data_IF_196596434602
#
_entry.id   IF_196596434602
#
_cell.length_a   1.000
_cell.length_b   1.000
_cell.length_c   1.000
_cell.angle_alpha   90.00
_cell.angle_beta   90.00
_cell.angle_gamma   90.00
#
_symmetry.space_group_name_H-M   'P 1'
#
loop_
_entity.id
_entity.type
_entity.pdbx_description
1 polymer ?
#
# COMPACT_ATOMS: atom_id res chain seq x y z
N UNK A 1 -9.28 -17.66 -13.68
CA UNK A 1 -10.13 -16.86 -12.81
C UNK A 1 -10.12 -17.26 -11.23
N UNK A 2 -10.62 -18.46 -10.59
CA UNK A 2 -11.36 -18.19 -9.41
C UNK A 2 -9.67 -17.84 -8.47
N UNK A 3 -8.08 -18.99 -9.02
CA UNK A 3 -7.20 -18.60 -8.31
C UNK A 3 -6.63 -17.18 -8.38
N UNK A 4 -6.81 -16.46 -9.03
CA UNK A 4 -6.59 -14.86 -8.76
C UNK A 4 -7.18 -14.17 -7.88
N UNK A 5 -8.65 -14.44 -7.95
CA UNK A 5 -9.50 -13.59 -7.16
C UNK A 5 -9.12 -14.28 -5.65
N UNK A 6 -8.91 -15.37 -5.55
CA UNK A 6 -7.89 -16.19 -3.91
C UNK A 6 -6.31 -15.31 -3.77
N UNK A 7 -5.88 -14.87 -4.71
CA UNK A 7 -4.70 -14.40 -4.42
C UNK A 7 -4.85 -12.70 -4.13
N UNK A 8 -6.03 -11.96 -5.21
CA UNK A 8 -6.02 -10.85 -4.48
C UNK A 8 -6.35 -10.76 -3.29
N UNK A 9 -7.45 -11.69 -2.88
CA UNK A 9 -7.61 -11.33 -1.27
C UNK A 9 -6.85 -11.50 -0.26
N UNK A 10 -5.99 -12.63 -0.60
CA UNK A 10 -4.80 -12.88 -0.05
C UNK A 10 -3.85 -11.28 0.48
N UNK A 11 -3.26 -10.96 -1.14
CA UNK A 11 -2.56 -9.66 -1.32
C UNK A 11 -3.46 -8.80 -0.54
N UNK A 12 -5.06 -8.40 -0.59
CA UNK A 12 -5.21 -7.11 0.69
C UNK A 12 -5.24 -7.33 1.74
N UNK A 13 -5.13 -8.60 2.10
CA UNK A 13 -4.69 -8.84 3.80
C UNK A 13 -3.88 -8.51 4.10
N UNK A 14 -2.33 -9.24 3.40
CA UNK A 14 -1.34 -8.81 3.77
C UNK A 14 -0.83 -7.44 3.81
N UNK A 15 -1.55 -6.14 2.32
CA UNK A 15 -1.10 -5.30 2.30
C UNK A 15 -1.76 -4.44 3.65
N UNK A 16 -2.77 -4.97 4.50
CA UNK A 16 -3.62 -4.30 5.97
C UNK A 16 -2.53 -4.52 6.64
N UNK A 17 -1.86 -5.66 6.79
CA UNK A 17 -1.16 -6.47 7.80
C UNK A 17 0.30 -5.53 7.70
N UNK A 18 0.76 -5.34 6.57
CA UNK A 18 2.15 -4.26 6.40
C UNK A 18 2.29 -2.83 6.88
N UNK A 19 0.75 -2.17 6.54
CA UNK A 19 0.41 -1.11 7.16
C UNK A 19 0.44 -1.04 8.74
N UNK A 20 -0.17 -2.13 9.29
CA UNK A 20 -0.23 -2.05 11.16
C UNK A 20 1.78 -2.18 11.50
N UNK A 21 2.33 -3.24 10.53
CA UNK A 21 3.63 -3.42 10.85
C UNK A 21 4.30 -2.10 10.89
N UNK A 22 4.08 -1.59 9.92
CA UNK A 22 4.59 0.21 9.55
C UNK A 22 4.25 0.82 11.00
N UNK A 23 3.23 0.91 10.88
CA UNK A 23 2.75 1.55 12.12
C UNK A 23 2.93 1.27 13.55
N UNK A 24 3.27 -0.04 13.87
CA UNK A 24 3.53 -0.35 15.27
C UNK A 24 5.46 0.39 15.25
N UNK A 25 5.79 -0.34 13.97
CA UNK A 25 7.54 0.03 14.34
C UNK A 25 7.97 1.72 14.09
N UNK A 26 7.34 2.64 13.55
CA UNK A 26 7.31 3.87 13.45
C UNK A 26 6.76 4.63 14.65
N UNK A 27 5.77 3.93 15.32
CA UNK A 27 5.12 4.59 16.11
C UNK A 27 5.97 3.87 17.48
N UNK A 28 6.25 2.88 17.66
CA UNK A 28 6.67 2.35 19.23
C UNK A 28 8.42 1.97 19.32
N UNK A 29 8.58 1.56 17.83
CA UNK A 29 9.97 0.96 18.06
C UNK A 29 10.90 2.22 17.30
N UNK A 30 10.48 3.31 16.33
CA UNK A 30 11.58 3.98 16.13
C UNK A 30 12.15 5.50 17.01
N UNK A 31 13.34 4.72 17.25
CA UNK A 31 13.77 5.99 18.25
C UNK A 31 15.06 6.75 17.61
N UNK A 32 14.72 7.54 16.22
CA UNK A 32 15.70 8.09 15.92
C UNK A 32 16.16 9.36 16.34
N UNK A 33 17.21 9.80 16.67
CA UNK A 33 17.78 10.90 17.72
C UNK A 33 17.32 12.38 16.49
N UNK A 34 16.09 12.80 16.63
CA UNK A 34 15.72 13.82 15.55
C UNK A 34 16.46 15.54 15.99
N UNK A 35 16.54 15.96 17.21
CA UNK A 35 17.25 16.61 17.60
C UNK A 35 18.83 16.69 18.32
N UNK A 36 18.99 15.50 17.39
CA UNK A 36 21.12 14.78 17.46
C UNK A 36 21.55 15.69 16.42
N UNK A 37 22.98 16.00 16.06
CA UNK A 37 23.94 16.27 15.54
C UNK A 37 23.96 15.09 14.18
N UNK A 38 24.30 15.44 12.61
CA UNK A 38 24.46 14.91 11.95
C UNK A 38 25.23 13.63 11.73
N UNK A 39 26.30 13.78 13.25
CA UNK A 39 26.94 12.15 13.29
C UNK A 39 26.32 11.08 14.14
N UNK A 40 24.93 11.83 14.90
CA UNK A 40 24.49 10.90 15.55
C UNK A 40 23.21 10.16 14.77
N UNK A 41 22.68 11.02 14.04
CA UNK A 41 21.85 10.34 12.96
C UNK A 41 21.98 9.42 12.48
N UNK A 42 23.37 9.99 11.84
CA UNK A 42 23.31 8.85 11.05
C UNK A 42 24.25 7.70 11.36
N UNK A 43 24.87 8.04 12.25
CA UNK A 43 25.38 6.34 13.60
C UNK A 43 24.00 5.59 13.36
N UNK A 44 22.81 6.34 14.46
CA UNK A 44 21.64 5.47 13.80
C UNK A 44 21.49 4.78 13.18
N UNK A 45 21.26 5.15 12.16
CA UNK A 45 20.55 4.79 10.51
C UNK A 45 22.00 3.55 10.58
N UNK A 46 23.15 3.67 10.18
CA UNK A 46 24.05 2.48 9.87
C UNK A 46 24.25 1.83 11.02
N UNK A 47 23.95 2.11 12.45
CA UNK A 47 23.68 0.89 13.48
C UNK A 47 22.62 -0.61 13.20
N UNK A 48 21.05 0.53 12.85
CA UNK A 48 19.93 -0.10 12.49
C UNK A 48 20.02 -0.49 10.93
N UNK A 49 21.17 -0.06 10.00
CA UNK A 49 20.89 -0.03 8.76
C UNK A 49 19.79 -1.05 8.37
N UNK A 50 20.00 -2.51 8.29
CA UNK A 50 19.65 -3.63 7.85
C UNK A 50 17.57 -3.77 8.32
N UNK A 51 17.29 -3.16 9.84
CA UNK A 51 16.32 -3.01 10.45
C UNK A 51 15.41 -2.28 9.41
N UNK A 52 15.87 -0.86 8.62
CA UNK A 52 15.60 -0.27 8.12
C UNK A 52 15.77 0.01 6.77
N UNK A 53 16.03 -1.08 5.89
CA UNK A 53 16.17 -1.42 4.84
C UNK A 53 15.15 -2.29 4.79
N UNK A 54 14.70 -3.42 5.36
CA UNK A 54 13.98 -4.55 5.84
C UNK A 54 12.47 -4.07 5.73
N UNK A 55 12.46 -2.83 6.67
CA UNK A 55 10.77 -1.96 7.05
C UNK A 55 10.56 -1.33 5.71
N UNK A 56 11.68 -0.81 4.91
CA UNK A 56 11.01 0.37 3.46
C UNK A 56 11.19 -0.76 2.56
N UNK A 57 11.67 -2.00 2.62
CA UNK A 57 11.64 -3.04 1.39
C UNK A 57 10.13 -3.37 1.57
N UNK A 58 10.06 -3.83 3.04
CA UNK A 58 8.56 -4.20 3.24
C UNK A 58 7.34 -3.31 2.98
N UNK A 59 7.48 -2.09 3.68
CA UNK A 59 6.06 -1.40 3.24
C UNK A 59 6.14 -0.74 1.68
N UNK A 60 7.15 -0.53 0.99
CA UNK A 60 7.36 -0.16 -0.57
C UNK A 60 7.24 -1.29 -1.65
N UNK A 61 8.12 -2.15 -1.33
CA UNK A 61 8.32 -3.04 -2.50
C UNK A 61 7.64 -4.36 -2.44
N UNK A 62 7.23 -4.95 -0.86
CA UNK A 62 6.44 -6.28 -1.33
C UNK A 62 4.96 -5.57 -1.18
N UNK A 63 5.00 -4.22 -0.83
CA UNK A 63 3.24 -4.12 -0.91
C UNK A 63 2.72 -4.04 -1.49
N UNK A 64 3.89 -2.84 -3.33
CA UNK A 64 3.40 -2.90 -4.62
C UNK A 64 3.60 -4.14 -5.52
N UNK A 65 3.62 -5.08 -4.63
CA UNK A 65 3.95 -6.36 -5.34
C UNK A 65 2.68 -7.21 -5.25
N UNK A 66 2.17 -6.77 -4.34
CA UNK A 66 0.76 -7.19 -3.29
C UNK A 66 -0.57 -6.27 -3.88
N UNK A 67 0.08 -5.30 -3.89
CA UNK A 67 -1.00 -4.06 -5.13
C UNK A 67 -0.96 -4.64 -6.16
N UNK A 68 0.11 -4.84 -6.98
CA UNK A 68 -0.11 -4.93 -8.37
C UNK A 68 -1.13 -6.46 -8.67
N UNK A 69 -1.01 -7.80 -7.89
CA UNK A 69 -2.21 -8.66 -7.66
C UNK A 69 -3.32 -8.09 -7.33
N UNK A 70 -3.67 -7.21 -6.26
CA UNK A 70 -5.39 -6.87 -6.07
C UNK A 70 -5.48 -5.72 -7.40
N UNK A 71 -4.79 -4.96 -7.65
CA UNK A 71 -4.91 -3.79 -8.96
C UNK A 71 -5.94 -4.67 -9.70
N UNK A 72 -5.14 -6.15 -10.44
CA UNK A 72 -5.22 -6.94 -11.58
C UNK A 72 -6.74 -7.75 -10.97
N UNK A 73 -6.53 -8.22 -9.67
CA UNK A 73 -8.18 -9.22 -9.38
C UNK A 73 -9.14 -8.34 -9.30
N UNK A 74 -9.21 -6.94 -8.53
CA UNK A 74 -10.19 -5.85 -8.84
C UNK A 74 -10.90 -5.88 -10.16
N UNK A 75 -9.64 -5.53 -11.20
CA UNK A 75 -10.20 -5.10 -12.41
C UNK A 75 -10.35 -6.35 -13.08
N UNK A 76 -10.36 -7.68 -12.92
CA UNK A 76 -11.12 -8.72 -13.43
C UNK A 76 -12.23 -8.74 -13.02
N UNK A 77 -12.08 -8.71 -11.63
CA UNK A 77 -13.80 -8.99 -11.47
C UNK A 77 -15.07 -8.12 -11.19
N UNK A 78 -14.28 -7.08 -11.68
CA UNK A 78 -15.27 -5.65 -11.84
C UNK A 78 -15.80 -5.74 -13.43
N UNK A 79 -14.86 -5.72 -14.40
CA UNK A 79 -14.63 -5.36 -15.59
C UNK A 79 -16.04 -6.98 -16.47
N UNK A 80 -17.31 -6.69 -15.88
CA UNK A 80 -18.13 -7.88 -16.62
C UNK A 80 -18.93 -7.04 -17.53
N UNK A 81 -18.88 -5.49 -17.30
CA UNK A 81 -19.56 -4.29 -18.18
C UNK A 81 -19.25 -3.41 -18.58
N UNK A 82 -18.86 -2.79 -19.39
CA UNK A 82 -18.37 -1.47 -20.08
C UNK A 82 -18.55 -0.42 -19.06
N UNK A 83 -17.38 0.25 -18.06
CA UNK A 83 -17.54 0.63 -17.33
C UNK A 83 -16.53 1.36 -17.30
N UNK A 84 -16.19 2.69 -17.60
CA UNK A 84 -14.89 3.21 -18.11
C UNK A 84 -14.05 3.71 -16.44
N UNK A 85 -15.06 3.60 -15.13
CA UNK A 85 -14.54 4.14 -13.79
C UNK A 85 -13.54 2.63 -13.71
N UNK A 86 -13.68 1.54 -13.84
CA UNK A 86 -13.10 0.51 -13.81
C UNK A 86 -11.66 0.74 -14.36
N UNK A 87 -11.66 0.58 -15.55
CA UNK A 87 -10.62 1.40 -16.73
C UNK A 87 -9.74 2.21 -15.71
N UNK A 88 -10.23 3.71 -15.69
CA UNK A 88 -9.57 4.81 -15.28
C UNK A 88 -9.01 4.59 -13.44
N UNK A 89 -9.71 3.53 -13.12
CA UNK A 89 -9.09 3.43 -11.14
C UNK A 89 -7.99 2.23 -11.30
N UNK A 90 -8.68 1.25 -12.20
CA UNK A 90 -7.07 0.26 -12.33
C UNK A 90 -5.65 0.55 -13.03
N UNK A 91 -5.90 1.91 -13.75
CA UNK A 91 -4.94 2.37 -14.14
C UNK A 91 -4.26 3.41 -12.91
N UNK A 92 -5.15 4.19 -12.30
CA UNK A 92 -4.69 5.19 -11.17
C UNK A 92 -3.61 3.87 -10.04
N UNK A 93 -4.48 3.10 -10.33
CA UNK A 93 -3.56 1.40 -8.77
C UNK A 93 -2.48 1.33 -9.92
N UNK A 94 -2.55 0.82 -11.29
CA UNK A 94 -1.08 0.44 -11.74
C UNK A 94 -0.11 1.35 -11.99
N UNK A 95 -0.64 3.21 -11.73
CA UNK A 95 0.41 4.07 -11.56
C UNK A 95 0.74 3.88 -10.21
N UNK A 96 0.37 3.54 -8.89
CA UNK A 96 0.55 3.54 -7.56
C UNK A 96 1.92 2.31 -7.16
N UNK A 97 1.45 1.34 -7.81
CA UNK A 97 2.29 0.44 -7.96
C UNK A 97 3.62 0.58 -8.35
N UNK A 98 4.08 1.62 -9.14
CA UNK A 98 4.74 1.69 -9.84
C UNK A 98 5.73 2.79 -8.24
N UNK A 99 5.11 3.79 -8.48
CA UNK A 99 5.29 4.85 -7.93
C UNK A 99 5.84 3.84 -6.27
N UNK A 100 4.95 3.30 -5.61
CA UNK A 100 5.45 2.61 -4.57
C UNK A 100 6.86 1.71 -4.31
N UNK A 101 7.08 1.20 -5.20
CA UNK A 101 7.87 0.07 -5.60
C UNK A 101 9.35 1.48 -5.80
N UNK A 102 9.36 2.45 -6.82
CA UNK A 102 10.32 3.40 -6.68
C UNK A 102 10.80 4.26 -5.87
N UNK A 103 10.01 3.76 -4.89
CA UNK A 103 10.27 4.94 -3.39
C UNK A 103 11.09 3.94 -3.10
N UNK A 104 10.59 2.47 -2.14
CA UNK A 104 11.33 1.42 -1.79
C UNK A 104 12.82 1.24 -2.21
N UNK A 105 12.74 1.37 -3.35
CA UNK A 105 14.00 1.14 -4.13
C UNK A 105 15.02 2.28 -4.01
N UNK A 106 14.57 3.67 -4.03
CA UNK A 106 15.31 4.67 -4.19
C UNK A 106 15.73 5.11 -2.60
N UNK A 107 14.61 4.68 -1.34
CA UNK A 107 15.11 4.70 -0.19
C UNK A 107 16.17 3.19 0.32
N UNK A 108 16.18 2.52 -0.47
CA UNK A 108 17.29 1.51 -0.05
C UNK A 108 18.51 1.53 -0.42
N UNK A 109 18.57 2.20 -1.69
CA UNK A 109 20.02 1.90 -2.45
C UNK A 109 20.31 3.36 -1.72
N UNK A 110 19.56 4.12 -1.90
CA UNK A 110 20.05 5.79 -1.22
C UNK A 110 20.69 6.02 0.39
N UNK A 111 19.71 4.73 1.37
CA UNK A 111 20.71 4.71 2.18
C UNK A 111 22.14 4.03 2.34
N UNK A 112 22.32 2.82 1.49
CA UNK A 112 23.29 2.39 1.42
C UNK A 112 24.51 3.48 0.98
N UNK A 113 24.21 4.30 -0.08
CA UNK A 113 24.78 5.19 -0.17
C UNK A 113 25.43 6.76 0.71
N UNK A 114 23.70 6.75 1.46
CA UNK A 114 24.19 7.91 2.53
C UNK A 114 24.87 7.07 3.47
N UNK A 115 25.17 5.81 4.67
CA UNK A 115 25.84 5.34 4.99
C UNK A 115 27.33 5.38 4.47
N UNK A 116 27.91 4.93 2.94
CA UNK A 116 28.97 4.92 2.99
C UNK A 116 29.47 6.65 2.97
N UNK A 117 29.11 7.38 2.95
CA UNK A 117 29.43 8.93 2.92
C UNK A 117 29.87 9.10 4.83
N UNK A 118 29.58 8.22 5.47
CA UNK A 118 30.21 9.17 7.02
C UNK A 118 31.11 8.75 6.82
N UNK A 119 32.65 7.69 6.54
CA UNK A 119 33.52 8.07 6.88
C UNK A 119 34.42 8.72 5.98
N UNK A 120 33.60 10.09 5.40
CA UNK A 120 34.12 10.97 4.44
C UNK A 120 33.67 12.11 5.47
N UNK A 121 32.49 12.32 5.18
CA UNK A 121 31.72 12.84 6.10
C UNK A 121 30.53 12.92 6.54
N UNK A 122 30.08 13.37 8.23
CA UNK A 122 28.73 12.78 8.31
C UNK A 122 27.75 13.88 8.03
N UNK A 123 27.96 14.93 7.71
CA UNK A 123 27.10 16.27 6.81
C UNK A 123 26.50 16.13 5.85
N UNK A 124 27.60 15.82 4.52
CA UNK A 124 27.32 15.02 3.91
C UNK A 124 26.44 13.67 3.16
N UNK A 125 26.57 13.37 3.87
CA UNK A 125 26.01 11.83 4.65
C UNK A 125 24.53 12.91 5.00
N UNK A 126 24.76 12.79 6.16
CA UNK A 126 22.95 13.57 6.03
C UNK A 126 22.10 14.32 5.13
N UNK A 127 23.11 15.35 4.63
CA UNK A 127 22.70 15.94 2.74
C UNK A 127 21.92 14.83 1.92
N UNK A 128 22.98 14.12 1.83
CA UNK A 128 22.22 12.70 0.66
C UNK A 128 20.87 11.94 0.94
N UNK A 129 21.08 11.53 2.73
CA UNK A 129 19.95 11.39 3.05
C UNK A 129 19.08 11.97 2.59
N UNK A 130 18.42 13.22 3.47
CA UNK A 130 17.52 13.92 2.87
C UNK A 130 17.05 14.70 1.78
N UNK A 131 18.19 14.34 0.84
CA UNK A 131 17.55 14.65 -0.02
C UNK A 131 16.93 12.97 -1.00
N UNK A 132 17.76 11.67 -0.49
CA UNK A 132 16.96 10.54 -0.81
C UNK A 132 15.26 10.56 -0.39
N UNK A 133 15.16 11.05 0.76
CA UNK A 133 14.00 11.04 1.93
C UNK A 133 12.74 11.82 1.35
N UNK A 134 13.35 13.01 0.80
CA UNK A 134 12.61 13.88 -0.39
C UNK A 134 12.27 13.58 -1.56
N UNK A 135 13.08 12.82 -2.08
CA UNK A 135 12.25 11.78 -3.16
C UNK A 135 11.77 11.13 -3.11
N UNK A 136 11.90 10.32 -2.41
CA UNK A 136 11.26 8.82 -1.56
C UNK A 136 9.91 9.37 -1.50
N UNK A 137 9.46 10.29 -0.54
CA UNK A 137 8.05 10.74 -0.30
C UNK A 137 7.86 11.28 -1.42
N UNK A 138 8.15 12.25 -2.13
CA UNK A 138 7.72 12.91 -2.92
C UNK A 138 6.95 12.30 -4.17
N UNK A 139 7.55 11.36 -4.43
CA UNK A 139 6.90 10.02 -5.45
C UNK A 139 5.91 9.08 -4.61
N UNK A 140 6.08 8.45 -3.48
CA UNK A 140 5.29 7.63 -3.02
C UNK A 140 4.63 7.35 -1.46
N UNK A 141 5.67 8.05 -0.82
CA UNK A 141 5.40 8.21 0.58
C UNK A 141 4.45 9.32 1.05
N UNK A 142 5.02 10.50 0.53
CA UNK A 142 4.22 11.65 1.19
C UNK A 142 3.30 12.54 1.16
N UNK A 143 2.22 11.88 0.12
CA UNK A 143 0.98 11.84 0.01
C UNK A 143 0.18 10.29 -0.44
N UNK A 144 -0.96 10.61 -0.24
CA UNK A 144 -1.81 9.05 -0.64
C UNK A 144 -3.05 9.04 -2.00
N UNK A 145 -2.89 10.60 -2.86
CA UNK A 145 -3.59 11.30 -4.18
C UNK A 145 -4.15 9.73 -4.80
N UNK A 146 -2.51 9.07 -5.43
CA UNK A 146 -2.89 8.27 -6.66
C UNK A 146 -3.73 6.96 -6.15
N UNK A 147 -3.39 6.60 -4.47
CA UNK A 147 -3.85 5.41 -3.75
C UNK A 147 -5.31 5.67 -3.19
N UNK A 148 -5.60 7.17 -3.19
CA UNK A 148 -7.25 7.65 -3.09
C UNK A 148 -8.14 7.30 -4.19
N UNK A 149 -7.44 7.92 -5.23
CA UNK A 149 -7.83 7.97 -6.59
C UNK A 149 -7.95 6.48 -6.88
N UNK A 150 -7.33 5.78 -6.36
CA UNK A 150 -7.43 4.03 -7.18
C UNK A 150 -8.45 3.55 -6.05
N UNK A 151 -8.77 3.73 -4.83
CA UNK A 151 -9.86 3.08 -4.10
C UNK A 151 -11.58 3.55 -3.98
N UNK A 152 -11.12 5.08 -4.68
CA UNK A 152 -12.36 5.89 -4.61
C UNK A 152 -13.25 5.24 -6.02
N UNK A 153 -12.07 5.25 -6.82
CA UNK A 153 -12.84 4.77 -8.29
C UNK A 153 -13.16 3.47 -8.47
N UNK A 154 -12.53 2.39 -7.79
CA UNK A 154 -12.96 1.36 -7.52
C UNK A 154 -13.88 1.05 -6.90
N UNK A 155 -14.01 1.70 -5.73
CA UNK A 155 -15.46 1.56 -5.09
C UNK A 155 -17.02 2.42 -5.33
N UNK A 156 -16.39 3.02 -6.02
CA UNK A 156 -17.58 3.54 -7.58
C UNK A 156 -18.03 2.77 -8.24
N UNK A 157 -17.21 2.12 -9.03
CA UNK A 157 -17.21 1.20 -9.75
C UNK A 157 -18.44 -0.03 -9.16
N UNK A 158 -17.95 -0.50 -8.16
CA UNK A 158 -18.22 -1.89 -7.42
C UNK A 158 -19.62 -1.47 -7.09
N UNK A 159 -20.01 -0.68 -6.49
CA UNK A 159 -21.57 -0.43 -5.87
C UNK A 159 -22.31 -0.40 -7.73
N UNK A 160 -21.81 0.37 -8.60
CA UNK A 160 -22.56 0.65 -9.83
C UNK A 160 -22.73 -1.04 -10.68
N UNK A 161 -21.56 -1.64 -10.19
CA UNK A 161 -21.68 -3.31 -11.02
C UNK A 161 -22.12 -4.31 -9.54
N UNK A 162 -22.49 -3.53 -8.60
CA UNK A 162 -23.29 -4.49 -7.72
C UNK A 162 -22.61 -5.91 -7.14
N UNK A 163 -21.17 -5.65 -7.43
CA UNK A 163 -20.01 -6.98 -7.28
C UNK A 163 -19.02 -7.15 -5.79
N UNK A 164 -19.65 -6.05 -4.96
CA UNK A 164 -19.36 -6.35 -3.95
C UNK A 164 -20.03 -5.66 -2.46
N UNK A 165 -20.04 -6.10 -1.39
CA UNK A 165 -21.25 -4.89 -0.10
C UNK A 165 -20.93 -3.70 -0.22
N UNK A 166 -22.03 -3.26 -0.16
CA UNK A 166 -22.31 -1.47 -0.22
C UNK A 166 -21.50 -0.58 0.86
N UNK A 167 -21.65 -1.82 2.26
CA UNK A 167 -20.77 -1.03 3.27
C UNK A 167 -19.46 -1.13 3.35
N UNK A 168 -18.72 -2.21 2.23
CA UNK A 168 -16.90 -1.71 1.97
C UNK A 168 -17.13 -0.89 1.16
N UNK A 169 -17.83 -0.33 0.24
CA UNK A 169 -17.68 0.44 -1.03
C UNK A 169 -17.74 2.00 -0.56
N UNK A 170 -18.96 2.18 0.87
CA UNK A 170 -18.50 3.33 1.49
C UNK A 170 -17.76 3.63 2.11
N UNK A 171 -17.31 2.71 2.99
CA UNK A 171 -15.81 2.76 3.33
C UNK A 171 -14.69 3.07 2.53
N UNK A 172 -14.72 2.36 1.31
CA UNK A 172 -13.76 2.76 0.53
C UNK A 172 -14.27 4.21 -0.26
N UNK A 173 -15.29 4.89 -0.01
CA UNK A 173 -15.29 6.11 -0.52
C UNK A 173 -14.76 7.10 0.69
N UNK A 174 -14.70 6.56 1.79
CA UNK A 174 -14.67 7.79 2.69
C UNK A 174 -12.94 7.44 2.76
N UNK A 175 -12.21 5.93 2.54
CA UNK A 175 -10.53 6.20 2.39
C UNK A 175 -10.01 6.96 1.12
N UNK A 176 -11.05 6.75 0.19
CA UNK A 176 -10.34 7.41 -1.14
C UNK A 176 -10.45 8.71 -0.62
N UNK A 177 -11.59 9.78 -0.22
CA UNK A 177 -11.70 11.32 -0.27
C UNK A 177 -10.27 11.49 1.28
N UNK A 178 -10.29 10.92 1.90
CA UNK A 178 -8.94 10.75 2.65
C UNK A 178 -7.52 10.97 1.92
N UNK A 179 -7.82 10.21 1.22
CA UNK A 179 -5.75 10.04 0.60
C UNK A 179 -6.03 10.72 -0.62
N UNK A 180 -7.44 11.57 -1.25
CA UNK A 180 -7.37 12.55 -2.15
C UNK A 180 -6.64 14.08 -0.79
N UNK A 181 -7.28 13.77 -0.21
CA UNK A 181 -7.73 15.12 1.24
C UNK A 181 -5.99 15.12 1.38
N UNK A 182 -4.74 14.45 1.10
CA UNK A 182 -3.73 14.41 1.52
C UNK A 182 -2.65 15.13 -0.02
N UNK A 183 -3.27 15.90 -0.04
CA UNK A 183 -2.84 16.90 -1.26
C UNK A 183 -2.73 18.68 -0.59
N UNK A 184 -3.24 18.49 0.45
CA UNK A 184 -3.26 19.77 1.65
C UNK A 184 -2.10 19.19 2.70
N UNK A 185 -1.08 19.85 2.92
CA UNK A 185 -0.11 19.56 4.02
C UNK A 185 -0.34 19.38 5.46
N UNK A 186 -1.30 18.59 5.49
CA UNK A 186 -1.74 18.10 7.32
C UNK A 186 -1.48 16.59 7.04
N UNK A 187 -0.62 16.51 8.38
CA UNK A 187 -0.34 14.57 8.44
C UNK A 187 -1.64 13.44 9.01
N UNK A 188 -2.55 14.82 8.98
CA UNK A 188 -3.56 14.17 9.86
C UNK A 188 -4.31 13.11 8.88
N UNK A 189 -4.18 13.88 7.47
CA UNK A 189 -5.09 13.47 6.60
C UNK A 189 -4.52 11.79 5.99
N UNK A 190 -3.19 11.74 6.07
CA UNK A 190 -2.13 10.72 5.82
C UNK A 190 -2.61 9.68 6.80
N UNK A 191 -2.77 9.94 8.28
CA UNK A 191 -3.16 9.13 9.30
C UNK A 191 -4.32 8.45 9.08
N UNK A 192 -5.27 9.38 8.62
CA UNK A 192 -6.67 8.78 8.44
C UNK A 192 -7.15 7.92 7.60
N UNK A 193 -6.08 8.27 6.16
CA UNK A 193 -5.92 7.31 5.22
C UNK A 193 -5.52 5.65 5.76
N UNK A 194 -4.51 5.75 5.89
CA UNK A 194 -3.49 5.16 6.58
C UNK A 194 -4.28 4.01 7.12
N UNK A 195 -5.09 4.20 8.50
CA UNK A 195 -5.97 3.71 9.48
C UNK A 195 -6.89 3.38 8.75
N UNK A 196 -7.77 3.95 8.61
CA UNK A 196 -9.05 3.43 7.56
C UNK A 196 -9.04 2.57 6.32
N UNK A 197 -7.68 2.93 5.51
CA UNK A 197 -7.19 1.66 4.28
C UNK A 197 -6.86 0.39 5.18
N UNK A 198 -5.96 0.27 6.21
CA UNK A 198 -6.25 -1.24 6.87
C UNK A 198 -7.17 -1.75 6.92
N UNK A 199 -8.53 -1.09 7.74
CA UNK A 199 -9.47 -2.06 7.81
C UNK A 199 -10.50 -1.93 6.60
N UNK A 200 -10.35 -1.59 5.57
CA UNK A 200 -10.60 -1.38 3.75
C UNK A 200 -9.79 -2.64 3.15
N UNK A 201 -8.68 -2.79 3.42
CA UNK A 201 -8.10 -3.63 2.70
C UNK A 201 -8.30 -5.25 3.48
N UNK A 202 -8.27 -5.21 4.78
CA UNK A 202 -8.66 -6.43 5.32
C UNK A 202 -9.90 -6.72 5.06
N UNK A 203 -10.92 -6.14 5.29
CA UNK A 203 -12.52 -6.38 4.84
C UNK A 203 -12.38 -6.38 3.17
N UNK A 204 -12.10 -5.91 2.71
CA UNK A 204 -11.89 -6.20 0.84
C UNK A 204 -11.92 -8.11 1.12
N UNK A 205 -10.45 -8.13 1.68
CA UNK A 205 -9.61 -9.54 1.66
C UNK A 205 -10.66 -10.50 2.06
N UNK A 206 -11.03 -10.37 2.77
CA UNK A 206 -12.09 -11.58 3.62
C UNK A 206 -13.55 -11.58 2.92
N UNK A 207 -14.06 -10.39 1.97
CA UNK A 207 -15.07 -10.55 0.86
C UNK A 207 -14.72 -11.20 -0.38
N UNK A 208 -13.44 -11.39 -0.82
CA UNK A 208 -12.61 -12.12 -1.86
C UNK A 208 -12.51 -13.19 -1.68
N UNK A 209 -12.20 -13.35 -0.41
CA UNK A 209 -11.83 -15.15 0.06
C UNK A 209 -13.13 -15.75 0.48
N UNK A 210 -13.65 -15.19 1.33
CA UNK A 210 -15.50 -15.96 1.61
C UNK A 210 -16.46 -16.40 0.22
N UNK A 211 -16.28 -15.54 -1.09
CA UNK A 211 -17.02 -15.58 -2.05
C UNK A 211 -16.65 -16.67 -2.99
N UNK A 212 -15.02 -17.11 -3.17
CA UNK A 212 -15.03 -17.77 -3.43
C UNK A 212 -15.29 -19.53 -3.02
N UNK A 213 -14.92 -19.15 -1.43
CA UNK A 213 -15.34 -20.70 -0.46
C UNK A 213 -16.61 -20.84 -1.08
N UNK A 214 -17.66 -20.10 -1.35
CA UNK A 214 -19.64 -20.39 -1.17
C UNK A 214 -19.68 -20.92 -2.73
N UNK A 215 -18.49 -20.58 -4.14
CA UNK A 215 -18.97 -20.78 -5.07
C UNK A 215 -17.96 -22.59 -5.30
N UNK A 216 -16.93 -22.44 -4.46
CA UNK A 216 -16.67 -24.11 -4.64
C UNK A 216 -17.29 -25.03 -3.71
N UNK A 217 -18.26 -24.82 -2.66
CA UNK A 217 -19.42 -25.49 -2.13
C UNK A 217 -20.42 -25.73 -2.97
N UNK A 218 -20.67 -24.94 -3.78
CA UNK A 218 -21.79 -25.11 -4.72
C UNK A 218 -21.71 -25.88 -5.76
N UNK A 219 -20.51 -25.85 -6.26
CA UNK A 219 -20.07 -26.57 -7.24
C UNK A 219 -19.75 -28.22 -7.35
N UNK A 220 -18.86 -28.34 -5.46
CA UNK A 220 -19.08 -29.79 -4.61
C UNK A 220 -20.54 -30.54 -4.96
N UNK A 221 -21.58 -29.76 -4.36
CA UNK A 221 -22.74 -30.21 -4.71
C UNK A 221 -23.61 -30.63 -5.69
N UNK A 222 -23.27 -29.65 -7.12
CA UNK A 222 -23.74 -30.15 -7.96
C UNK A 222 -23.38 -30.99 -8.35
N UNK A 223 -21.85 -31.62 -8.77
CA UNK A 223 -21.25 -32.50 -9.38
C UNK A 223 -21.74 -33.69 -8.35
N UNK A 224 -21.90 -34.04 -7.11
CA UNK A 224 -22.35 -35.09 -6.36
C UNK A 224 -23.19 -35.29 -6.47
N UNK A 225 -24.30 -34.46 -6.91
CA UNK A 225 -25.86 -34.39 -7.33
C UNK A 225 -25.91 -35.41 -8.47
N UNK A 226 -25.03 -35.41 -9.65
CA UNK A 226 -24.78 -36.03 -10.98
C UNK A 226 -24.38 -36.97 -10.77
N UNK A 227 -23.59 -37.87 -10.14
CA UNK A 227 -23.36 -39.39 -9.94
C UNK A 227 -24.39 -40.15 -9.02
#
# INVERSE_FOLDING_TARGET
MKGLQKLAGIAAIFQGLIYIAAFVYFGAFWSYPVDGSPVEKMTYMAENQLLFSMIYFLMYVVFGIFLAILVIGMYKRLKYKVNPLITIGSLFGGIWVGLVIASGMISNIGLDHAIDLMDANPEKALDMWIIVSVITESIGGGNELVGGLWVLLISVAAIQEGRLPRSLNYLGYFVGIAGIATVYPDKLFTEIFGVSQIVWFIWLGICLLTEENANKSIQQTANASAD
#
